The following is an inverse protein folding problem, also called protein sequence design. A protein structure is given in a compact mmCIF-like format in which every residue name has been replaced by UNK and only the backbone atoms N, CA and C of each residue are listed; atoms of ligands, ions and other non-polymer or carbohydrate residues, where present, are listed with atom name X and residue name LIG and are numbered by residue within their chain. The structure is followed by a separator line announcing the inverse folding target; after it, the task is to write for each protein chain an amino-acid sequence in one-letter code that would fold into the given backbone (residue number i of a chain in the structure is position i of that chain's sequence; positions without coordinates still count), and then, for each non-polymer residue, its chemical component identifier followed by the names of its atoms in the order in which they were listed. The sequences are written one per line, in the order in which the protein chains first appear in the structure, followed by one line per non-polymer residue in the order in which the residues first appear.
data_IF_168661626385
#
_entry.id   IF_168661626385
#
_cell.length_a   1.000
_cell.length_b   1.000
_cell.length_c   1.000
_cell.angle_alpha   90.00
_cell.angle_beta   90.00
_cell.angle_gamma   90.00
#
_symmetry.space_group_name_H-M   'P 1'
#
loop_
_entity.id
_entity.type
_entity.pdbx_description
1 polymer ?
#
# COMPACT_ATOMS: atom_id res chain seq x y z
N UNK A 1 21.42 7.85 55.54
CA UNK A 1 20.97 6.70 55.53
C UNK A 1 19.92 6.99 54.33
N UNK A 2 20.11 6.18 53.10
CA UNK A 2 19.00 5.82 52.10
C UNK A 2 17.11 6.28 52.02
N UNK A 3 17.15 7.21 51.81
CA UNK A 3 15.76 7.64 50.93
C UNK A 3 15.76 6.90 49.50
N UNK A 4 15.10 5.77 50.42
CA UNK A 4 14.05 4.91 48.70
C UNK A 4 13.06 5.62 48.01
N UNK A 5 13.76 5.74 46.74
CA UNK A 5 13.29 6.16 45.51
C UNK A 5 11.82 5.02 45.43
N UNK A 6 11.27 5.08 45.37
CA UNK A 6 9.74 4.17 44.66
C UNK A 6 10.29 4.50 43.33
N UNK A 7 10.58 4.12 42.32
CA UNK A 7 10.46 3.93 40.85
C UNK A 7 9.40 3.27 40.48
N UNK A 8 8.46 3.76 40.38
CA UNK A 8 7.17 2.94 39.62
C UNK A 8 7.45 2.76 38.34
N UNK A 9 7.57 1.94 38.08
CA UNK A 9 8.39 1.07 36.64
C UNK A 9 6.51 0.39 36.25
N UNK A 10 6.41 1.53 35.53
CA UNK A 10 5.51 2.10 34.56
C UNK A 10 5.78 1.11 33.12
N UNK A 11 6.09 -0.04 33.04
CA UNK A 11 6.11 -1.08 31.87
C UNK A 11 4.69 -0.01 30.98
N UNK A 12 5.06 0.62 29.67
CA UNK A 12 4.74 0.98 28.83
C UNK A 12 4.62 -0.59 28.15
N UNK A 13 3.63 -1.40 27.79
CA UNK A 13 3.53 -1.94 26.90
C UNK A 13 3.06 -1.31 25.79
N UNK A 14 4.51 -1.49 25.05
CA UNK A 14 3.96 -0.84 23.65
C UNK A 14 4.06 -2.00 22.67
N UNK A 15 2.73 -1.86 22.44
CA UNK A 15 1.98 -2.95 21.35
C UNK A 15 2.44 -2.77 20.90
N UNK A 16 3.14 -3.88 19.98
CA UNK A 16 3.65 -4.22 18.44
C UNK A 16 2.96 -3.21 17.65
N UNK A 17 3.46 -2.08 17.33
CA UNK A 17 2.83 -1.33 16.51
C UNK A 17 2.89 -1.53 14.74
N UNK A 18 1.19 -2.28 14.51
CA UNK A 18 1.25 -2.85 13.57
C UNK A 18 1.46 -1.47 12.54
N UNK A 19 2.97 -1.32 11.84
CA UNK A 19 2.82 -0.18 11.05
C UNK A 19 2.32 0.07 9.52
N UNK A 20 1.47 -1.10 9.45
CA UNK A 20 0.09 -1.18 8.01
C UNK A 20 -0.72 -0.26 8.42
N UNK A 21 -1.63 0.51 7.17
CA UNK A 21 -2.19 1.29 7.19
C UNK A 21 -3.87 0.37 7.56
N UNK A 22 -4.31 0.88 8.48
CA UNK A 22 -5.60 0.70 8.87
C UNK A 22 -6.79 1.74 8.22
N UNK A 23 -7.55 0.52 7.12
CA UNK A 23 -8.37 1.33 6.05
C UNK A 23 -9.77 1.61 7.08
N UNK A 24 -10.16 2.79 7.09
CA UNK A 24 -11.12 3.39 7.30
C UNK A 24 -12.68 2.13 6.89
N UNK A 25 -13.42 2.48 7.63
CA UNK A 25 -14.65 2.26 7.64
C UNK A 25 -16.22 3.61 7.85
N UNK A 26 -16.93 2.88 7.03
CA UNK A 26 -18.47 3.96 7.69
C UNK A 26 -18.82 4.22 5.91
N UNK A 27 -19.68 5.05 5.45
CA UNK A 27 -20.40 5.57 4.47
C UNK A 27 -19.17 6.91 3.60
N UNK A 28 -18.62 7.46 4.29
CA UNK A 28 -17.15 8.53 3.80
C UNK A 28 -16.06 7.91 3.31
N UNK A 29 -16.14 6.58 2.50
CA UNK A 29 -15.07 5.32 2.00
C UNK A 29 -14.95 5.18 0.46
N UNK A 30 -14.10 5.24 -0.05
CA UNK A 30 -14.00 4.75 -1.48
C UNK A 30 -13.41 3.33 -1.38
N UNK A 31 -13.18 2.58 -2.20
CA UNK A 31 -12.72 1.39 -2.56
C UNK A 31 -11.52 1.05 -3.52
N UNK A 32 -10.71 0.78 -3.15
CA UNK A 32 -9.31 0.79 -4.29
C UNK A 32 -8.73 -0.91 -4.54
N UNK A 33 -8.51 -1.25 -6.00
CA UNK A 33 -8.05 -2.85 -5.99
C UNK A 33 -6.70 -2.42 -6.68
N UNK A 34 -5.82 -2.52 -6.09
CA UNK A 34 -4.54 -2.17 -6.65
C UNK A 34 -3.68 -3.95 -7.64
N UNK A 35 -3.64 -3.76 -8.83
CA UNK A 35 -2.87 -4.79 -9.24
C UNK A 35 -1.94 -4.39 -10.08
N UNK A 36 -1.05 -5.30 -10.85
CA UNK A 36 0.46 -5.23 -11.66
C UNK A 36 0.65 -6.00 -12.76
N UNK A 37 1.54 -5.63 -13.90
CA UNK A 37 1.77 -6.12 -14.79
C UNK A 37 2.91 -7.50 -14.41
N UNK A 38 2.33 -8.15 -13.77
CA UNK A 38 2.63 -9.57 -12.80
C UNK A 38 4.55 -9.04 -12.27
N UNK A 39 4.62 -8.06 -11.74
CA UNK A 39 5.46 -7.43 -10.79
C UNK A 39 4.90 -7.31 -9.74
N UNK A 40 5.84 -7.60 -8.16
CA UNK A 40 5.73 -8.21 -7.22
C UNK A 40 5.97 -6.32 -6.75
N UNK A 41 5.21 -5.94 -6.30
CA UNK A 41 5.04 -4.72 -5.21
C UNK A 41 4.13 -3.97 -4.26
N UNK A 42 4.99 -3.22 -3.06
CA UNK A 42 3.94 -2.96 -2.29
C UNK A 42 3.11 -1.80 -2.68
N UNK A 43 1.64 -2.07 -2.58
CA UNK A 43 0.69 -0.72 -2.25
C UNK A 43 0.78 -0.21 -1.25
N UNK A 44 0.86 1.40 -0.94
CA UNK A 44 0.31 2.18 0.00
C UNK A 44 -0.83 3.39 0.13
N UNK A 45 -1.32 3.38 1.31
CA UNK A 45 -2.31 4.84 1.61
C UNK A 45 -1.37 5.83 2.07
N UNK A 46 -1.55 7.19 1.35
CA UNK A 46 -1.38 8.62 2.24
C UNK A 46 -2.60 8.75 3.22
N UNK A 47 -2.16 8.47 4.49
CA UNK A 47 -2.69 8.96 5.46
C UNK A 47 -2.06 10.17 6.26
N UNK A 48 -2.78 11.53 6.77
CA UNK A 48 -2.51 12.31 6.59
C UNK A 48 -1.61 12.46 8.27
N UNK A 49 -0.47 13.42 8.23
CA UNK A 49 -0.05 13.55 9.53
C UNK A 49 0.87 11.86 9.57
N UNK A 50 0.66 10.73 9.30
CA UNK A 50 1.23 9.54 9.37
C UNK A 50 2.09 9.40 8.34
N UNK A 51 2.06 9.66 7.08
CA UNK A 51 2.62 9.75 5.66
C UNK A 51 1.99 8.32 5.02
N UNK A 52 2.42 7.88 4.11
CA UNK A 52 2.34 6.94 3.41
C UNK A 52 2.73 5.35 4.35
N UNK A 53 1.22 4.88 4.60
CA UNK A 53 1.09 3.61 5.12
C UNK A 53 0.89 2.62 4.26
N UNK A 54 1.81 1.36 3.84
CA UNK A 54 1.85 0.04 3.36
C UNK A 54 0.33 -0.67 3.60
N UNK A 55 -0.11 -1.33 2.87
CA UNK A 55 -1.06 -2.49 2.77
C UNK A 55 -1.20 -3.51 3.48
N UNK A 56 -1.84 -3.84 4.49
CA UNK A 56 -1.22 -5.51 4.70
C UNK A 56 -1.13 -6.61 3.62
N UNK A 57 -1.17 -6.51 2.22
CA UNK A 57 -1.30 -7.12 1.59
C UNK A 57 -0.10 -6.57 0.44
N UNK A 58 0.86 -7.45 0.10
CA UNK A 58 1.66 -6.82 -1.25
C UNK A 58 1.08 -7.86 -2.32
N UNK A 59 1.40 -7.02 -3.80
CA UNK A 59 1.38 -7.80 -4.88
C UNK A 59 2.20 -8.97 -5.13
N UNK A 60 1.48 -9.81 -5.40
CA UNK A 60 2.30 -11.09 -5.57
C UNK A 60 2.59 -11.35 -7.33
N UNK A 61 3.67 -11.65 -7.68
CA UNK A 61 3.55 -12.62 -8.89
C UNK A 61 2.72 -13.87 -9.07
N UNK A 62 2.19 -13.70 -10.32
CA UNK A 62 0.38 -14.37 -10.37
C UNK A 62 1.52 -15.70 -10.56
N UNK A 63 1.32 -16.48 -9.32
CA UNK A 63 1.75 -18.18 -9.20
C UNK A 63 1.51 -18.76 -10.32
N UNK A 64 2.31 -19.82 -10.88
CA UNK A 64 2.00 -20.98 -11.79
C UNK A 64 2.02 -21.88 -10.98
N UNK A 65 0.82 -22.34 -9.99
CA UNK A 65 0.60 -22.96 -9.02
C UNK A 65 -0.94 -23.31 -8.77
N UNK A 66 -1.44 -24.71 -8.37
CA UNK A 66 -2.89 -24.37 -7.66
C UNK A 66 -2.95 -24.35 -6.25
N UNK A 67 -4.04 -24.76 -5.17
CA UNK A 67 -4.59 -24.00 -4.29
C UNK A 67 -3.59 -23.81 -2.93
N UNK A 68 -2.42 -24.95 -3.04
CA UNK A 68 -1.54 -24.71 -2.73
C UNK A 68 -0.14 -23.44 -2.08
N UNK A 69 -0.34 -23.54 -3.77
CA UNK A 69 0.35 -21.55 -3.67
C UNK A 69 -0.78 -20.67 -3.31
N UNK A 70 -1.59 -20.61 -3.41
CA UNK A 70 -2.24 -19.41 -2.58
C UNK A 70 -2.78 -19.14 -1.10
N UNK A 71 -2.59 -20.57 -0.58
CA UNK A 71 -2.56 -20.57 1.28
C UNK A 71 -1.16 -19.80 1.67
N UNK A 72 -0.16 -20.79 0.87
CA UNK A 72 1.23 -19.57 0.77
C UNK A 72 1.49 -18.26 0.60
N UNK A 73 0.68 -17.58 0.19
CA UNK A 73 0.66 -16.63 -0.49
C UNK A 73 -0.21 -15.66 0.64
N UNK A 74 -0.82 -15.80 0.43
CA UNK A 74 -2.15 -15.41 1.90
C UNK A 74 -1.25 -15.38 3.00
N UNK A 75 -0.66 -16.79 3.55
CA UNK A 75 -0.14 -16.81 4.92
C UNK A 75 1.54 -15.56 4.89
N UNK A 76 1.91 -15.42 3.57
CA UNK A 76 2.93 -14.56 3.56
C UNK A 76 2.48 -12.73 3.02
N UNK A 77 1.32 -12.53 3.30
CA UNK A 77 0.41 -11.58 3.21
C UNK A 77 0.76 -11.05 1.67
N UNK A 78 0.40 -11.58 0.91
CA UNK A 78 0.36 -11.69 -0.40
C UNK A 78 -0.80 -11.83 -1.51
N UNK A 79 -1.02 -11.34 -2.61
CA UNK A 79 -1.85 -11.57 -2.93
C UNK A 79 -1.90 -11.16 -4.77
N UNK A 80 -2.68 -11.59 -5.71
CA UNK A 80 -2.55 -11.32 -7.42
C UNK A 80 -3.36 -9.57 -7.21
N UNK A 81 -3.99 -9.53 -6.64
CA UNK A 81 -4.88 -8.42 -6.36
C UNK A 81 -5.24 -7.91 -5.15
N UNK A 82 -4.94 -6.21 -4.22
CA UNK A 82 -4.64 -6.30 -3.11
C UNK A 82 -5.72 -5.20 -3.08
N UNK A 83 -7.52 -5.43 -2.48
CA UNK A 83 -8.43 -4.16 -2.56
C UNK A 83 -8.06 -3.67 -0.77
N UNK A 84 -8.24 -2.30 -0.69
CA UNK A 84 -8.31 -1.77 0.42
C UNK A 84 -9.69 -0.63 0.02
N UNK A 85 -9.62 0.52 1.40
CA UNK A 85 -10.49 1.16 1.27
C UNK A 85 -9.80 2.72 1.64
N UNK A 86 -10.32 3.43 1.36
CA UNK A 86 -9.43 4.73 1.84
C UNK A 86 -10.82 5.57 1.89
N UNK A 87 -10.32 7.49 2.61
CA UNK A 87 -11.08 8.05 2.78
C UNK A 87 -11.75 8.47 1.69
N UNK A 88 -12.29 9.03 1.31
CA UNK A 88 -13.02 9.75 0.18
C UNK A 88 -12.84 11.54 0.41
N UNK A 89 -11.80 11.58 -0.69
CA UNK A 89 -11.44 13.08 -0.61
C UNK A 89 -10.77 13.99 -1.86
N UNK A 90 -11.11 15.12 -2.16
CA UNK A 90 -10.31 15.30 -3.02
C UNK A 90 -9.19 15.57 -3.71
N UNK A 91 -8.46 15.34 -2.72
CA UNK A 91 -7.08 15.40 -2.71
C UNK A 91 -6.36 13.94 -1.91
N UNK A 92 -6.91 12.69 -1.93
CA UNK A 92 -6.81 11.56 -2.05
C UNK A 92 -5.23 11.37 -2.85
N UNK A 93 -4.54 10.11 -1.77
CA UNK A 93 -3.22 9.58 -2.41
C UNK A 93 -2.80 8.53 -1.81
N UNK A 94 -2.55 7.74 -2.88
CA UNK A 94 -1.85 6.60 -3.04
C UNK A 94 -0.87 6.38 -4.19
N UNK A 95 -0.32 5.13 -3.33
CA UNK A 95 1.01 4.93 -3.94
C UNK A 95 2.02 3.47 -4.21
N UNK A 96 2.79 3.30 -4.96
CA UNK A 96 2.92 2.08 -5.18
C UNK A 96 4.65 1.94 -4.77
N UNK A 97 5.17 0.87 -4.33
CA UNK A 97 6.77 0.75 -3.70
C UNK A 97 6.74 -0.27 -4.82
N UNK A 98 8.07 -0.33 -5.28
CA UNK A 98 8.99 -1.76 -5.60
C UNK A 98 10.43 -1.91 -5.24
N UNK A 99 10.26 -2.53 -5.03
CA UNK A 99 11.77 -2.97 -4.38
C UNK A 99 12.37 -4.54 -4.70
N UNK A 100 12.59 -5.22 -5.49
CA UNK A 100 13.26 -6.20 -6.24
C UNK A 100 15.01 -6.44 -6.25
N UNK A 101 15.52 -7.13 -5.50
CA UNK A 101 17.02 -7.62 -6.17
C UNK A 101 16.68 -7.82 -8.00
N UNK A 102 17.91 -7.37 -8.23
CA UNK A 102 17.88 -7.36 -10.21
C UNK A 102 19.08 -8.58 -9.85
N UNK A 103 18.88 -9.68 -10.82
CA UNK A 103 19.91 -10.44 -11.29
C UNK A 103 20.89 -11.43 -10.61
N UNK A 104 21.69 -12.03 -10.36
CA UNK A 104 22.66 -12.25 -9.67
C UNK A 104 23.86 -11.43 -9.14
N UNK A 105 23.70 -10.08 -9.12
CA UNK A 105 24.36 -9.29 -8.84
C UNK A 105 23.88 -8.51 -7.26
N UNK A 106 24.48 -7.00 -6.79
CA UNK A 106 24.08 -6.51 -5.34
C UNK A 106 23.35 -5.26 -5.81
N UNK A 107 23.01 -5.23 -7.35
CA UNK A 107 21.71 -4.62 -7.63
C UNK A 107 20.25 -4.59 -7.24
N UNK A 108 19.33 -2.96 -6.86
CA UNK A 108 18.13 -3.71 -6.61
C UNK A 108 17.87 -2.50 -7.30
N UNK A 109 16.50 -3.47 -8.15
CA UNK A 109 15.94 -1.89 -8.57
C UNK A 109 14.55 -1.51 -7.85
N UNK A 110 14.47 -0.16 -7.57
CA UNK A 110 13.96 0.82 -6.65
C UNK A 110 13.02 1.43 -7.33
N UNK A 111 12.15 1.54 -7.39
CA UNK A 111 11.31 3.15 -7.49
C UNK A 111 10.25 3.40 -6.40
N UNK A 112 9.75 4.13 -6.42
CA UNK A 112 8.01 4.52 -5.89
C UNK A 112 7.30 5.59 -6.41
N UNK A 113 5.82 5.45 -6.98
CA UNK A 113 5.35 6.74 -7.60
C UNK A 113 4.43 6.63 -6.86
N UNK A 114 3.77 8.00 -7.02
CA UNK A 114 2.52 8.18 -6.39
C UNK A 114 1.73 8.60 -6.92
N UNK A 115 0.25 8.76 -6.82
CA UNK A 115 -0.77 9.80 -7.67
C UNK A 115 -1.69 10.24 -6.38
N UNK A 116 -2.13 11.51 -7.18
CA UNK A 116 -3.26 12.42 -6.66
C UNK A 116 -4.19 12.28 -7.36
N UNK A 117 -5.16 11.97 -6.58
CA UNK A 117 -6.62 12.02 -7.28
C UNK A 117 -7.89 12.37 -6.17
N UNK A 118 -8.73 12.81 -6.69
CA UNK A 118 -10.29 12.89 -6.49
C UNK A 118 -10.76 11.67 -5.94
N UNK A 119 -10.87 11.29 -4.60
CA UNK A 119 -11.49 9.93 -4.29
C UNK A 119 -13.46 10.19 -4.01
N UNK A 120 -14.30 9.78 -4.65
CA UNK A 120 -15.67 9.62 -4.09
C UNK A 120 -15.99 9.10 -3.75
N UNK A 121 -16.87 9.47 -2.54
CA UNK A 121 -17.34 8.06 -1.60
C UNK A 121 -18.37 7.25 -2.12
N UNK A 122 -18.02 5.92 -2.17
CA UNK A 122 -18.67 4.34 -2.52
C UNK A 122 -18.98 4.30 -3.80
N UNK A 123 -17.28 4.85 -4.44
CA UNK A 123 -16.79 4.52 -5.64
C UNK A 123 -15.81 3.54 -5.50
N UNK A 124 -15.46 2.86 -6.79
CA UNK A 124 -14.39 1.81 -6.50
C UNK A 124 -13.13 1.89 -7.84
N UNK A 125 -11.86 2.02 -7.18
CA UNK A 125 -10.99 2.57 -8.03
C UNK A 125 -10.08 1.42 -8.55
N UNK A 126 -9.96 1.00 -9.71
CA UNK A 126 -8.53 -0.27 -10.03
C UNK A 126 -7.30 0.98 -10.13
N UNK A 127 -6.25 0.43 -9.41
CA UNK A 127 -4.95 0.92 -9.80
C UNK A 127 -3.79 0.17 -10.10
N UNK A 128 -3.43 0.50 -11.41
CA UNK A 128 -2.37 -0.86 -12.03
C UNK A 128 -1.39 -0.22 -12.26
N UNK A 129 0.24 -0.97 -11.44
CA UNK A 129 1.47 -0.65 -11.46
C UNK A 129 1.49 -1.69 -12.53
N UNK A 130 2.37 -1.27 -13.25
CA UNK A 130 3.95 -1.47 -14.57
C UNK A 130 5.01 -0.98 -13.98
N UNK A 131 5.72 -1.95 -13.77
CA UNK A 131 7.29 -1.82 -14.16
C UNK A 131 7.74 -2.25 -15.54
N UNK A 132 8.72 -1.29 -16.28
CA UNK A 132 9.16 -1.43 -17.45
C UNK A 132 10.61 -0.36 -17.65
N UNK A 133 11.40 -1.76 -18.47
CA UNK A 133 12.67 -0.48 -18.71
C UNK A 133 13.15 0.61 -17.23
N UNK A 134 13.31 -0.30 -16.38
CA UNK A 134 13.41 0.25 -15.00
C UNK A 134 12.73 1.71 -14.49
N UNK A 135 11.37 2.12 -15.10
CA UNK A 135 10.87 2.98 -15.01
C UNK A 135 9.13 2.38 -14.39
N UNK A 136 8.61 3.20 -13.03
CA UNK A 136 7.42 2.89 -12.76
C UNK A 136 6.70 3.92 -13.12
N UNK A 137 5.17 3.14 -13.72
CA UNK A 137 3.94 3.44 -14.01
C UNK A 137 3.06 3.13 -13.26
N UNK A 138 1.59 4.30 -12.93
CA UNK A 138 0.74 3.82 -11.75
C UNK A 138 -0.66 4.46 -12.74
N UNK A 139 -1.29 3.82 -13.01
CA UNK A 139 -2.85 4.38 -13.70
C UNK A 139 -3.89 4.16 -12.90
N UNK A 140 -5.21 4.75 -12.52
CA UNK A 140 -6.26 4.95 -11.93
C UNK A 140 -7.12 4.48 -13.19
N UNK A 141 -8.21 3.78 -12.85
CA UNK A 141 -9.38 4.07 -13.49
C UNK A 141 -10.61 4.01 -12.66
N UNK A 142 -11.72 4.73 -13.11
CA UNK A 142 -12.97 4.50 -11.97
C UNK A 142 -13.61 2.61 -12.35
N UNK A 143 -14.52 2.75 -11.74
CA UNK A 143 -15.63 1.93 -11.81
C UNK A 143 -16.31 1.36 -13.50
N UNK A 144 -16.35 2.53 -14.04
CA UNK A 144 -16.73 2.45 -15.39
C UNK A 144 -15.65 2.55 -16.54
N UNK A 145 -14.49 2.09 -15.28
CA UNK A 145 -13.23 1.82 -16.90
C UNK A 145 -12.68 2.98 -17.38
N UNK A 146 -13.09 4.32 -16.86
CA UNK A 146 -12.65 5.70 -17.63
C UNK A 146 -11.18 5.93 -16.69
N UNK A 147 -10.41 6.36 -17.43
CA UNK A 147 -9.42 6.95 -16.25
C UNK A 147 -9.60 7.85 -15.75
N UNK A 148 -9.28 7.98 -13.90
CA UNK A 148 -10.02 8.77 -13.19
C UNK A 148 -8.48 10.49 -13.01
N UNK A 149 -9.18 11.42 -12.89
CA UNK A 149 -8.46 12.37 -12.88
C UNK A 149 -7.32 12.79 -11.93
N UNK A 150 -6.36 11.68 -12.42
CA UNK A 150 -4.97 11.34 -11.35
C UNK A 150 -3.74 12.24 -11.36
N UNK A 151 -3.07 12.44 -11.11
CA UNK A 151 -1.82 13.20 -11.34
C UNK A 151 -0.58 12.48 -10.43
N UNK A 152 0.27 12.38 -11.32
CA UNK A 152 1.61 11.96 -10.34
C UNK A 152 1.96 13.26 -9.17
N UNK A 153 2.07 12.78 -8.10
CA UNK A 153 2.77 13.96 -7.29
C UNK A 153 3.64 12.76 -6.64
N UNK A 154 4.83 13.72 -5.95
CA UNK A 154 6.01 13.44 -5.42
C UNK A 154 5.56 12.35 -4.11
N UNK A 155 6.56 10.91 -3.50
CA UNK A 155 6.51 10.17 -2.40
C UNK A 155 6.62 11.05 -1.00
N UNK A 156 5.38 12.45 -1.23
CA UNK A 156 4.99 13.10 0.43
C UNK A 156 3.47 13.36 0.30
N UNK A 157 3.66 12.19 1.68
CA UNK A 157 1.97 12.97 2.10
C UNK A 157 1.52 13.76 3.40
N UNK A 158 1.02 14.99 2.82
CA UNK A 158 0.90 16.17 4.05
C UNK A 158 0.44 15.69 5.32
#
# INVERSE_FOLDING_TARGET
MKRLAFITCAMALAGCQHFSYQPPYGDDIADITFSSNNTPAQPSICVPGEGFQATEYSIAQKPIGGDAMNDLLETMKKSVEVSTTLKASSQARIGVSYNQQSGAGMSRDRCKIALQFEAVAGEHYQAKFDYSHSQCGLSLTDSNGKSADAVQVDWECP
#
